data_IF_711520886098
#
_entry.id   IF_711520886098
#
_cell.length_a   1.000
_cell.length_b   1.000
_cell.length_c   1.000
_cell.angle_alpha   90.00
_cell.angle_beta   90.00
_cell.angle_gamma   90.00
#
_symmetry.space_group_name_H-M   'P 1'
#
loop_
_entity.id
_entity.type
_entity.pdbx_description
1 polymer ?
#
# COMPACT_ATOMS: atom_id res chain seq x y z
N UNK A 1 1.70 7.66 19.06
CA UNK A 1 1.27 6.72 19.83
C UNK A 1 1.89 5.60 19.34
N UNK A 2 2.39 4.69 19.98
CA UNK A 2 3.18 3.52 19.41
C UNK A 2 2.30 2.05 19.07
N UNK A 3 2.42 1.77 17.49
CA UNK A 3 1.56 1.43 17.19
C UNK A 3 2.56 -0.31 18.06
N UNK A 4 1.38 -0.88 18.57
CA UNK A 4 1.54 -2.55 18.95
C UNK A 4 1.63 -3.48 18.24
N UNK A 5 2.37 -4.34 17.43
CA UNK A 5 2.12 -5.10 16.71
C UNK A 5 2.46 -6.83 17.25
N UNK A 6 1.65 -7.64 16.77
CA UNK A 6 2.38 -8.80 16.59
C UNK A 6 2.98 -9.24 15.76
N UNK A 7 4.69 -10.25 15.57
CA UNK A 7 5.31 -10.28 14.95
C UNK A 7 5.62 -11.84 15.15
N UNK A 8 5.30 -12.27 14.03
CA UNK A 8 5.20 -13.94 13.88
C UNK A 8 6.19 -14.10 12.53
N UNK A 9 6.52 -15.63 12.52
CA UNK A 9 7.36 -16.02 11.26
C UNK A 9 6.10 -17.19 10.49
N UNK A 10 5.08 -17.17 10.92
CA UNK A 10 3.88 -17.90 9.98
C UNK A 10 3.29 -17.15 8.95
N UNK A 11 3.48 -18.14 7.81
CA UNK A 11 3.40 -17.43 6.77
C UNK A 11 1.91 -16.74 6.44
N UNK A 12 2.24 -15.58 6.35
CA UNK A 12 0.81 -14.93 6.45
C UNK A 12 0.92 -14.61 4.63
N UNK A 13 0.03 -14.70 3.94
CA UNK A 13 -0.20 -14.45 2.47
C UNK A 13 -1.49 -13.62 1.91
N UNK A 14 -1.71 -13.79 0.60
CA UNK A 14 -3.26 -12.82 0.45
C UNK A 14 -4.00 -14.27 0.97
N UNK A 15 -5.10 -14.02 1.33
CA UNK A 15 -6.04 -14.62 1.51
C UNK A 15 -6.35 -14.76 3.01
N UNK A 16 -5.09 -14.83 3.69
CA UNK A 16 -5.22 -14.70 5.21
C UNK A 16 -5.30 -13.63 6.24
N UNK A 17 -5.04 -12.51 5.47
CA UNK A 17 -5.14 -10.94 6.34
C UNK A 17 -6.67 -10.95 6.72
N UNK A 18 -7.07 -10.73 7.72
CA UNK A 18 -8.48 -10.10 8.03
C UNK A 18 -8.92 -11.44 8.90
N UNK A 19 -8.16 -12.55 8.67
CA UNK A 19 -8.32 -13.65 9.12
C UNK A 19 -8.14 -13.91 10.94
N UNK A 20 -8.44 -14.92 11.33
CA UNK A 20 -8.10 -14.80 13.25
C UNK A 20 -6.68 -15.51 13.50
N UNK A 21 -5.59 -15.09 13.74
CA UNK A 21 -4.53 -15.97 14.52
C UNK A 21 -4.74 -16.09 15.88
N UNK A 22 -4.52 -17.65 15.64
CA UNK A 22 -4.68 -18.14 17.28
C UNK A 22 -3.72 -18.84 17.48
N UNK A 23 -3.59 -19.33 19.15
CA UNK A 23 -2.48 -19.86 19.85
C UNK A 23 -3.01 -21.04 20.13
N UNK A 24 -1.51 -21.89 20.44
CA UNK A 24 -1.89 -23.23 20.70
C UNK A 24 -3.17 -24.08 21.37
N UNK A 25 -4.01 -22.89 22.31
CA UNK A 25 -4.92 -23.40 23.51
C UNK A 25 -6.32 -22.99 22.52
N UNK A 26 -6.41 -22.37 21.47
CA UNK A 26 -7.12 -21.54 20.28
C UNK A 26 -7.72 -20.70 21.03
N UNK A 27 -7.32 -19.51 21.61
CA UNK A 27 -7.35 -18.24 21.98
C UNK A 27 -6.96 -17.32 20.35
N UNK A 28 -8.24 -16.64 19.92
CA UNK A 28 -7.58 -15.22 19.36
C UNK A 28 -6.52 -14.44 19.90
N UNK A 29 -5.70 -14.51 18.82
CA UNK A 29 -4.65 -13.40 19.96
C UNK A 29 -4.47 -11.78 19.14
N UNK A 30 -4.90 -12.14 17.35
CA UNK A 30 -4.71 -10.98 16.72
C UNK A 30 -5.49 -11.48 15.07
N UNK A 31 -5.15 -10.36 14.56
CA UNK A 31 -5.76 -10.51 12.81
C UNK A 31 -4.72 -10.33 12.47
N UNK A 32 -3.92 -11.18 11.22
CA UNK A 32 -3.14 -10.72 10.60
C UNK A 32 -3.50 -9.94 8.99
N UNK A 33 -2.44 -8.83 9.17
CA UNK A 33 -2.89 -7.77 8.23
C UNK A 33 -1.59 -7.29 7.59
N UNK A 34 -0.61 -7.88 7.26
CA UNK A 34 0.38 -7.33 6.69
C UNK A 34 1.59 -8.30 6.49
N UNK A 35 1.68 -8.86 5.52
CA UNK A 35 2.97 -9.08 5.13
C UNK A 35 4.63 -8.23 4.71
N UNK A 36 5.32 -8.44 5.65
CA UNK A 36 6.45 -7.84 5.32
C UNK A 36 7.10 -7.77 4.09
N UNK A 37 6.95 -7.89 3.15
CA UNK A 37 7.45 -7.78 1.92
C UNK A 37 8.95 -6.69 1.89
N UNK A 38 10.39 -7.48 1.93
CA UNK A 38 11.45 -6.11 2.17
C UNK A 38 11.59 -5.99 0.57
N UNK A 39 10.96 -4.64 0.12
CA UNK A 39 11.84 -4.60 -0.89
C UNK A 39 13.08 -3.36 -0.52
N UNK A 40 14.54 -4.15 -1.72
CA UNK A 40 15.53 -2.76 -1.33
C UNK A 40 15.52 -1.64 -1.55
N UNK A 41 14.14 -1.54 -2.21
CA UNK A 41 14.01 0.52 -2.65
C UNK A 41 12.95 1.04 -1.54
N UNK A 42 12.33 0.44 -0.41
CA UNK A 42 11.52 0.73 -0.01
C UNK A 42 11.95 0.72 2.04
N UNK A 43 13.48 0.23 1.88
CA UNK A 43 14.25 0.35 3.04
C UNK A 43 13.85 -0.78 3.64
N UNK A 44 12.66 -2.19 3.50
CA UNK A 44 12.63 -2.95 4.19
C UNK A 44 13.30 -4.23 3.37
N UNK A 45 14.47 -4.80 4.39
CA UNK A 45 15.29 -6.13 4.08
C UNK A 45 14.97 -7.29 4.22
N UNK A 46 13.57 -7.47 5.43
CA UNK A 46 13.70 -8.41 5.70
C UNK A 46 12.00 -9.34 5.26
N UNK A 47 12.25 -10.69 4.17
CA UNK A 47 11.73 -11.91 4.45
C UNK A 47 11.43 -12.15 5.02
N UNK A 48 9.57 -12.66 5.27
CA UNK A 48 8.94 -14.16 6.09
C UNK A 48 8.95 -12.91 7.17
N UNK A 49 8.55 -12.11 7.75
CA UNK A 49 8.34 -11.46 8.64
C UNK A 49 6.27 -11.46 8.57
N UNK A 50 5.41 -11.90 9.03
CA UNK A 50 4.21 -11.84 9.70
C UNK A 50 4.10 -10.61 10.55
N UNK A 51 2.95 -9.68 9.86
CA UNK A 51 2.14 -8.87 11.38
C UNK A 51 1.24 -8.92 11.58
N UNK A 52 0.93 -9.22 12.56
CA UNK A 52 -0.85 -8.85 13.16
C UNK A 52 -1.15 -8.27 14.13
N UNK A 53 -2.13 -7.76 13.80
CA UNK A 53 -3.05 -6.58 14.81
C UNK A 53 -3.53 -7.56 15.97
N UNK A 54 -2.90 -7.10 17.34
CA UNK A 54 -3.26 -7.70 18.58
C UNK A 54 -4.71 -7.55 18.96
N UNK A 55 -5.53 -8.56 19.11
CA UNK A 55 -6.81 -8.62 19.35
C UNK A 55 -7.39 -7.71 20.26
N UNK A 56 -6.11 -7.08 21.62
CA UNK A 56 -6.88 -6.17 22.69
C UNK A 56 -6.86 -4.78 21.94
N UNK A 57 -5.87 -4.60 20.61
CA UNK A 57 -6.24 -3.16 19.94
C UNK A 57 -7.64 -3.36 18.96
N UNK A 58 -8.07 -4.47 18.67
CA UNK A 58 -9.26 -4.33 17.84
C UNK A 58 -10.69 -4.70 18.64
N UNK A 59 -10.42 -5.21 20.26
CA UNK A 59 -11.62 -5.16 21.19
C UNK A 59 -12.42 -4.29 20.95
N UNK A 60 -12.34 -3.13 21.51
CA UNK A 60 -13.08 -1.74 21.60
C UNK A 60 -13.51 -1.18 20.15
N UNK A 61 -13.43 -1.81 19.05
CA UNK A 61 -13.88 -1.56 17.92
C UNK A 61 -14.99 -2.50 17.65
N UNK A 62 -14.61 -4.01 18.15
CA UNK A 62 -15.18 -5.30 18.20
C UNK A 62 -16.67 -4.92 18.78
N UNK A 63 -16.63 -4.82 19.99
CA UNK A 63 -17.41 -4.25 21.23
C UNK A 63 -18.09 -3.09 20.78
N UNK A 64 -18.12 -2.21 20.04
CA UNK A 64 -18.94 -1.17 19.26
C UNK A 64 -19.86 -2.05 18.20
N UNK A 65 -19.15 -2.61 17.16
CA UNK A 65 -19.98 -3.03 16.73
C UNK A 65 -21.22 -4.39 16.87
N UNK A 66 -20.52 -4.75 18.01
CA UNK A 66 -21.32 -5.58 18.53
C UNK A 66 -22.37 -5.16 19.12
N UNK A 67 -22.69 -3.90 19.88
CA UNK A 67 -23.42 -3.09 20.64
C UNK A 67 -24.36 -2.39 19.97
N UNK A 68 -24.68 -2.52 18.70
CA UNK A 68 -25.26 -2.06 17.83
C UNK A 68 -25.29 -0.40 17.85
N UNK A 69 -24.02 0.00 18.00
CA UNK A 69 -23.19 1.44 18.18
C UNK A 69 -22.30 1.97 16.98
N UNK A 70 -21.92 1.09 16.44
CA UNK A 70 -21.30 1.26 15.36
C UNK A 70 -21.45 2.22 13.94
N UNK A 71 -21.33 3.55 14.60
CA UNK A 71 -20.76 4.51 13.56
C UNK A 71 -19.29 4.61 13.48
N UNK A 72 -18.75 3.69 13.16
CA UNK A 72 -17.38 3.71 12.57
C UNK A 72 -17.32 4.94 12.01
N UNK A 73 -17.06 6.03 12.55
CA UNK A 73 -16.35 7.31 12.06
C UNK A 73 -15.28 7.34 12.18
N UNK A 74 -14.07 7.02 11.22
CA UNK A 74 -12.57 7.26 11.14
C UNK A 74 -12.44 8.16 11.97
N UNK A 75 -11.82 7.45 13.13
CA UNK A 75 -10.80 8.01 14.02
C UNK A 75 -9.32 8.68 13.34
N UNK A 76 -9.44 9.71 13.01
CA UNK A 76 -8.38 10.39 12.32
C UNK A 76 -7.12 10.30 13.53
N UNK A 77 -6.64 9.27 13.40
CA UNK A 77 -5.30 9.47 14.45
C UNK A 77 -4.03 9.46 13.41
N UNK A 78 -3.27 10.90 13.29
CA UNK A 78 -2.34 11.12 12.65
C UNK A 78 -1.40 10.23 12.88
N UNK A 79 -0.97 9.11 12.63
CA UNK A 79 0.49 8.00 12.54
C UNK A 79 1.04 8.25 11.78
N UNK A 80 2.17 8.98 11.38
CA UNK A 80 3.19 8.66 10.40
C UNK A 80 3.74 7.51 10.56
N UNK A 81 3.85 7.05 9.42
CA UNK A 81 4.79 5.57 9.29
C UNK A 81 3.92 4.28 8.94
N UNK A 82 4.06 3.65 7.52
CA UNK A 82 3.45 2.57 7.54
C UNK A 82 2.14 2.30 7.28
N UNK A 83 1.78 2.06 5.78
CA UNK A 83 0.20 1.60 4.98
C UNK A 83 -0.84 2.54 5.24
N UNK A 84 -0.93 3.37 4.58
CA UNK A 84 -2.19 3.98 4.26
C UNK A 84 -2.76 3.04 3.86
N UNK A 85 -3.61 2.09 4.43
CA UNK A 85 -5.04 1.15 3.71
C UNK A 85 -6.00 1.62 5.01
N UNK A 86 -6.94 1.91 4.42
CA UNK A 86 -8.56 1.36 5.05
C UNK A 86 -9.39 2.88 4.93
N UNK A 87 -9.72 3.93 3.61
CA UNK A 87 -10.83 4.99 4.09
C UNK A 87 -11.62 3.78 3.78
N UNK A 88 -12.39 3.47 4.61
CA UNK A 88 -13.88 2.87 4.55
C UNK A 88 -14.85 4.38 4.72
N UNK A 89 -14.62 4.80 4.23
CA UNK A 89 -15.65 6.12 3.42
C UNK A 89 -15.60 5.71 2.02
N UNK A 90 -16.33 6.31 1.44
CA UNK A 90 -16.77 6.35 -0.17
C UNK A 90 -15.94 7.35 -0.92
N UNK A 91 -14.78 7.15 -0.97
CA UNK A 91 -13.96 7.85 -1.88
C UNK A 91 -13.14 7.26 -3.08
N UNK A 92 -13.26 7.72 -4.13
CA UNK A 92 -12.83 6.73 -5.47
C UNK A 92 -11.51 6.93 -5.33
N UNK A 93 -11.06 5.30 -6.24
CA UNK A 93 -9.60 4.92 -5.47
C UNK A 93 -9.24 4.43 -7.30
N UNK A 94 -8.12 4.08 -7.84
CA UNK A 94 -7.70 3.48 -8.42
C UNK A 94 -7.49 2.20 -8.16
N UNK A 95 -7.07 1.66 -6.74
CA UNK A 95 -6.81 0.06 -6.64
C UNK A 95 -4.94 -0.25 -6.58
N UNK A 96 -4.29 0.89 -6.45
CA UNK A 96 -3.08 0.31 -6.16
C UNK A 96 -3.08 0.71 -4.31
N UNK A 97 -1.55 0.13 -4.36
CA UNK A 97 -1.13 0.27 -2.74
C UNK A 97 0.23 0.82 -3.32
N UNK A 98 0.41 2.38 -2.74
CA UNK A 98 1.81 2.77 -3.10
C UNK A 98 2.57 2.84 -1.57
N UNK A 99 3.98 3.42 -1.77
CA UNK A 99 4.93 3.44 -0.28
C UNK A 99 6.22 4.56 -0.67
N UNK A 100 6.57 5.18 0.05
CA UNK A 100 7.68 6.04 -0.47
C UNK A 100 8.70 4.98 -0.62
N UNK A 101 9.38 5.22 -1.24
CA UNK A 101 11.03 5.03 -1.77
C UNK A 101 12.04 5.44 -0.81
N UNK A 102 12.92 4.27 -0.43
CA UNK A 102 13.82 4.78 0.34
C UNK A 102 15.15 5.90 0.22
N UNK A 103 14.83 6.93 0.48
CA UNK A 103 16.17 8.16 -0.31
C UNK A 103 16.98 7.85 0.64
N UNK A 104 17.36 6.56 1.30
CA UNK A 104 19.05 6.11 1.53
C UNK A 104 19.22 4.89 0.68
N UNK A 105 18.62 4.55 -0.29
CA UNK A 105 18.65 3.26 -1.28
C UNK A 105 19.70 3.73 -2.09
N UNK A 106 20.59 3.15 -2.48
CA UNK A 106 21.64 3.27 -3.73
C UNK A 106 20.93 3.86 -4.86
N UNK A 107 19.72 3.25 -5.55
CA UNK A 107 19.94 4.01 -6.66
C UNK A 107 18.76 5.13 -6.17
N UNK A 108 17.97 5.70 -4.94
CA UNK A 108 17.39 6.81 -5.03
C UNK A 108 18.94 7.98 -4.96
N UNK A 109 19.56 7.24 -3.84
CA UNK A 109 20.71 8.64 -3.55
C UNK A 109 21.56 9.00 -4.50
N UNK A 110 21.32 8.11 -5.25
CA UNK A 110 22.43 8.27 -6.91
C UNK A 110 21.71 8.78 -7.79
N UNK A 111 20.57 8.83 -7.86
CA UNK A 111 19.34 9.41 -9.16
C UNK A 111 19.48 8.15 -10.28
N UNK A 112 19.67 7.01 -10.38
CA UNK A 112 19.57 6.16 -11.08
C UNK A 112 18.07 5.87 -11.30
N UNK A 113 17.20 5.99 -10.30
CA UNK A 113 15.87 5.96 -10.51
C UNK A 113 15.49 7.32 -9.53
N UNK A 114 14.11 7.84 -10.51
CA UNK A 114 13.77 9.10 -9.64
C UNK A 114 12.97 8.68 -8.43
N UNK A 115 12.40 10.01 -7.38
CA UNK A 115 11.80 9.73 -6.71
C UNK A 115 10.17 10.01 -6.76
N UNK A 116 9.51 9.59 -6.38
CA UNK A 116 8.28 8.90 -6.33
C UNK A 116 7.27 8.09 -5.70
N UNK A 117 6.06 8.02 -5.75
CA UNK A 117 5.34 7.02 -5.23
C UNK A 117 5.59 5.43 -5.58
N UNK A 118 5.88 4.30 -5.07
CA UNK A 118 6.18 3.44 -5.45
C UNK A 118 5.40 2.68 -5.44
N UNK A 119 4.90 1.87 -6.76
CA UNK A 119 3.52 0.94 -6.32
C UNK A 119 4.31 -0.65 -6.13
N UNK A 120 3.63 -1.03 -4.71
CA UNK A 120 4.10 -2.58 -4.06
C UNK A 120 3.00 -3.50 -4.46
N UNK A 121 1.84 -2.80 -4.41
CA UNK A 121 0.43 -3.39 -5.29
C UNK A 121 -0.96 -3.10 -6.02
N UNK A 122 -1.02 -4.11 -7.01
CA UNK A 122 -2.40 -3.52 -7.99
C UNK A 122 -3.67 -4.31 -7.76
N UNK A 123 -4.68 -3.66 -7.34
CA UNK A 123 -5.73 -4.41 -6.79
C UNK A 123 -6.17 -4.90 -8.35
N UNK A 124 -6.42 -6.26 -8.42
CA UNK A 124 -6.81 -7.09 -9.67
C UNK A 124 -9.01 -6.66 -10.19
N UNK A 125 -8.87 -6.62 -11.59
CA UNK A 125 -9.67 -5.81 -11.69
C UNK A 125 -9.89 -4.32 -11.70
N UNK A 126 -9.14 -3.90 -10.79
CA UNK A 126 -9.25 -2.13 -10.30
C UNK A 126 -8.63 -1.15 -11.95
N UNK A 127 -9.59 -0.36 -11.82
CA UNK A 127 -9.14 0.88 -13.02
C UNK A 127 -7.37 0.71 -12.99
N UNK A 128 -6.66 0.80 -12.27
CA UNK A 128 -5.20 1.06 -12.18
C UNK A 128 -4.50 0.03 -13.07
N UNK A 129 -4.80 -1.18 -12.75
CA UNK A 129 -5.25 -2.22 -13.48
C UNK A 129 -5.57 -2.82 -15.42
N UNK A 130 -6.84 -1.94 -15.18
CA UNK A 130 -7.36 -1.80 -16.67
C UNK A 130 -6.43 -1.17 -17.62
N UNK A 131 -5.38 0.25 -17.39
CA UNK A 131 -4.69 1.47 -17.41
C UNK A 131 -3.57 0.81 -17.34
N UNK A 132 -2.69 -0.45 -16.97
CA UNK A 132 -1.56 -0.60 -17.32
C UNK A 132 -0.55 -0.12 -16.32
N UNK A 133 -1.40 -0.14 -15.17
CA UNK A 133 -0.20 -0.25 -14.11
C UNK A 133 0.38 -1.01 -13.43
N UNK A 134 1.54 -1.15 -12.98
CA UNK A 134 2.21 -2.34 -12.89
C UNK A 134 3.08 -2.51 -11.51
N UNK A 135 3.11 -3.33 -10.79
CA UNK A 135 3.67 -3.45 -9.44
C UNK A 135 5.02 -2.92 -9.83
N UNK A 136 5.87 -2.67 -9.06
CA UNK A 136 7.53 -1.82 -9.06
C UNK A 136 7.31 -0.28 -10.09
N UNK A 137 6.57 0.19 -10.71
CA UNK A 137 6.31 1.28 -11.54
C UNK A 137 6.40 2.49 -9.98
N UNK A 138 7.36 3.32 -10.73
CA UNK A 138 7.12 5.03 -9.52
C UNK A 138 6.28 5.94 -10.23
N UNK A 139 5.37 6.26 -9.83
CA UNK A 139 4.83 7.80 -9.86
C UNK A 139 5.06 8.57 -9.97
N UNK A 140 5.27 9.48 -10.89
CA UNK A 140 6.29 10.59 -10.93
C UNK A 140 5.33 11.65 -10.58
N UNK A 141 4.14 11.64 -11.66
CA UNK A 141 3.48 13.05 -11.79
C UNK A 141 1.89 12.29 -11.60
N UNK A 142 1.40 13.23 -11.23
CA UNK A 142 -0.43 12.81 -11.18
C UNK A 142 -0.98 14.10 -11.83
N UNK A 143 -1.33 14.38 -13.31
CA UNK A 143 -2.45 15.18 -13.99
C UNK A 143 -0.79 16.15 -14.46
N UNK A 144 0.07 15.93 -14.43
CA UNK A 144 1.44 17.05 -14.63
C UNK A 144 1.73 17.69 -13.61
N UNK A 145 1.04 17.58 -12.64
CA UNK A 145 2.13 17.53 -10.79
C UNK A 145 2.97 16.74 -10.77
N UNK A 146 4.10 16.88 -10.16
CA UNK A 146 4.87 16.16 -10.06
C UNK A 146 4.48 15.69 -8.20
N UNK A 147 5.27 14.35 -8.25
CA UNK A 147 4.85 13.92 -6.83
C UNK A 147 6.09 13.47 -6.68
N UNK A 148 6.81 13.11 -5.63
CA UNK A 148 7.89 13.05 -4.97
C UNK A 148 7.58 11.83 -3.90
N UNK A 149 6.55 11.69 -3.41
CA UNK A 149 5.81 10.42 -2.30
C UNK A 149 4.60 10.03 -2.64
N UNK A 150 4.01 8.97 -1.53
CA UNK A 150 3.21 8.61 -1.34
C UNK A 150 1.71 9.71 -1.57
N UNK A 151 2.19 10.45 -0.11
CA UNK A 151 1.38 11.69 0.46
C UNK A 151 0.82 12.29 -0.71
N UNK A 152 1.61 13.23 -1.25
CA UNK A 152 1.45 13.84 -2.36
C UNK A 152 0.49 13.80 -3.79
N UNK A 153 0.93 12.00 -3.90
CA UNK A 153 -0.07 11.47 -5.24
C UNK A 153 -1.70 10.97 -4.35
N UNK A 154 -1.47 10.59 -3.01
CA UNK A 154 -2.71 10.49 -2.59
C UNK A 154 -3.72 11.76 -2.30
N UNK A 155 -2.82 12.90 -2.00
CA UNK A 155 -3.42 14.07 -1.76
C UNK A 155 -4.04 14.44 -2.91
N UNK A 156 -3.89 14.50 -4.17
CA UNK A 156 -4.27 14.71 -5.47
C UNK A 156 -5.26 13.61 -5.71
N UNK A 157 -5.31 12.83 -5.72
CA UNK A 157 -5.86 11.65 -6.40
C UNK A 157 -7.46 11.76 -5.34
N UNK A 158 -7.58 12.56 -4.09
CA UNK A 158 -8.70 12.09 -3.15
C UNK A 158 -9.67 13.10 -3.45
N UNK A 159 -8.56 14.48 -4.14
CA UNK A 159 -9.27 16.09 -4.65
C UNK A 159 -10.58 15.26 -5.50
N UNK A 160 -10.39 14.18 -6.17
CA UNK A 160 -11.25 13.59 -7.23
C UNK A 160 -12.47 12.98 -7.06
N UNK A 161 -13.49 12.98 -8.01
CA UNK A 161 -14.61 12.46 -7.76
C UNK A 161 -14.39 10.71 -8.28
N UNK A 162 -15.70 9.83 -8.11
CA UNK A 162 -15.94 8.99 -8.58
C UNK A 162 -16.07 9.16 -10.48
N UNK A 163 -15.57 8.28 -11.28
CA UNK A 163 -15.56 9.03 -12.96
C UNK A 163 -14.96 9.66 -13.33
N UNK A 164 -14.17 10.52 -12.57
CA UNK A 164 -12.95 11.24 -13.02
C UNK A 164 -12.00 10.59 -13.67
N UNK A 165 -10.86 11.35 -14.61
CA UNK A 165 -9.69 10.74 -14.75
C UNK A 165 -8.55 11.10 -14.21
N UNK A 166 -7.81 10.27 -14.30
CA UNK A 166 -6.34 10.78 -13.72
C UNK A 166 -5.32 10.33 -14.79
N UNK A 167 -4.30 11.58 -14.72
CA UNK A 167 -3.39 10.92 -15.90
C UNK A 167 -2.05 10.61 -14.60
N UNK A 168 -1.67 9.02 -15.16
CA UNK A 168 -0.41 9.09 -14.11
C UNK A 168 0.82 9.24 -15.13
N UNK A 169 2.03 10.04 -14.72
CA UNK A 169 3.12 9.73 -15.83
C UNK A 169 4.40 8.46 -14.37
N UNK A 170 4.78 7.09 -15.36
CA UNK A 170 4.85 6.26 -14.23
C UNK A 170 6.63 5.97 -15.06
N UNK A 171 7.97 5.80 -13.78
CA UNK A 171 8.75 5.46 -14.13
C UNK A 171 8.99 3.62 -13.69
N UNK A 172 9.41 3.38 -15.50
CA UNK A 172 8.92 1.95 -15.23
C UNK A 172 10.22 1.22 -15.82
N UNK A 173 10.84 0.30 -15.07
CA UNK A 173 12.04 -0.31 -15.27
C UNK A 173 11.72 -2.12 -15.72
N UNK A 174 12.47 -1.90 -17.22
CA UNK A 174 12.03 -3.43 -17.47
C UNK A 174 12.31 -4.87 -16.24
N UNK A 175 11.14 -5.67 -16.02
CA UNK A 175 11.39 -6.26 -15.12
C UNK A 175 11.21 -6.22 -14.30
N UNK A 176 10.78 -4.78 -13.70
CA UNK A 176 10.24 -4.20 -12.53
C UNK A 176 11.84 -4.04 -11.49
N UNK A 177 11.42 -2.97 -10.53
CA UNK A 177 12.77 -2.83 -9.59
C UNK A 177 13.30 -4.00 -9.17
N UNK A 178 11.82 -4.59 -8.13
CA UNK A 178 12.93 -5.15 -7.36
C UNK A 178 13.82 -6.96 -8.33
N UNK A 179 13.15 -7.07 -9.03
CA UNK A 179 14.15 -8.09 -10.10
C UNK A 179 15.97 -7.77 -9.60
N UNK A 180 15.89 -6.41 -9.41
CA UNK A 180 17.59 -6.47 -9.30
C UNK A 180 18.04 -6.58 -8.08
N UNK A 181 18.54 -7.17 -7.81
CA UNK A 181 19.67 -7.90 -6.40
C UNK A 181 20.46 -6.62 -6.21
N UNK A 182 21.14 -6.21 -7.52
CA UNK A 182 22.28 -5.03 -7.29
C UNK A 182 21.94 -3.31 -8.01
N UNK A 183 21.49 -3.11 -7.06
CA UNK A 183 21.11 -1.33 -7.44
C UNK A 183 22.02 -0.90 -8.40
N UNK A 184 23.37 -0.89 -8.89
CA UNK A 184 23.98 -0.72 -9.49
C UNK A 184 23.67 -1.08 -10.56
N UNK A 185 23.06 -2.19 -10.78
CA UNK A 185 22.78 -3.10 -12.26
C UNK A 185 21.51 -2.41 -12.85
N UNK A 186 20.76 -1.55 -12.52
CA UNK A 186 19.18 -1.23 -12.81
C UNK A 186 19.81 -0.30 -13.94
N UNK A 187 18.69 -0.97 -15.25
CA UNK A 187 19.16 -0.32 -16.37
C UNK A 187 17.97 1.09 -16.34
N UNK A 188 18.28 1.78 -16.91
CA UNK A 188 17.58 3.08 -17.77
C UNK A 188 16.35 2.51 -17.68
N UNK A 189 14.98 3.11 -16.66
CA UNK A 189 13.82 2.87 -17.09
C UNK A 189 13.34 4.05 -18.39
N UNK A 190 11.75 3.69 -18.50
CA UNK A 190 11.06 4.22 -19.28
C UNK A 190 9.79 5.37 -18.94
N UNK A 191 9.46 6.06 -18.81
CA UNK A 191 8.43 7.29 -18.48
C UNK A 191 7.29 7.02 -19.20
N UNK A 192 6.29 6.47 -18.91
CA UNK A 192 4.35 5.83 -19.50
C UNK A 192 3.45 6.86 -19.23
N UNK A 193 2.69 7.55 -19.70
CA UNK A 193 1.78 8.32 -19.27
C UNK A 193 0.66 7.01 -19.70
N UNK A 194 -0.34 7.25 -18.64
CA UNK A 194 -1.35 6.21 -17.92
C UNK A 194 -2.67 6.84 -17.61
N UNK A 195 -3.68 6.82 -18.35
CA UNK A 195 -5.01 7.43 -17.98
C UNK A 195 -5.51 6.17 -17.36
N UNK A 196 -6.31 6.67 -15.96
CA UNK A 196 -6.87 5.85 -15.42
C UNK A 196 -8.11 6.31 -14.40
N UNK A 197 -9.26 6.04 -15.06
CA UNK A 197 -10.33 6.22 -14.14
C UNK A 197 -10.65 6.22 -13.12
N UNK A 198 -11.23 6.72 -11.44
CA UNK A 198 -11.36 6.86 -10.09
C UNK A 198 -12.29 6.08 -10.38
N UNK A 199 -12.82 4.87 -9.22
CA UNK A 199 -13.90 3.64 -9.34
C UNK A 199 -14.01 4.04 -7.69
N UNK A 200 -15.65 3.71 -7.48
CA UNK A 200 -16.00 3.35 -6.33
C UNK A 200 -15.41 2.09 -6.12
N UNK A 201 -14.57 1.36 -5.70
CA UNK A 201 -14.03 0.28 -5.43
C UNK A 201 -14.63 -0.60 -3.93
N UNK A 202 -15.71 -1.27 -4.18
CA UNK A 202 -16.10 -2.44 -2.94
C UNK A 202 -15.01 -3.06 -2.43
N UNK A 203 -14.83 -2.81 -1.24
CA UNK A 203 -13.86 -2.65 -0.28
C UNK A 203 -14.06 -4.83 -0.39
N UNK A 204 -12.91 -5.48 -1.35
CA UNK A 204 -12.94 -6.50 -2.07
C UNK A 204 -14.01 -7.53 -1.70
N UNK A 205 -14.82 -8.36 -2.28
CA UNK A 205 -15.24 -9.26 -2.19
C UNK A 205 -14.71 -10.81 -2.44
N UNK A 206 -13.48 -10.94 -1.69
CA UNK A 206 -13.54 -12.16 -1.50
C UNK A 206 -13.69 -13.05 -0.67
#
# INVERSE_FOLDING_TARGET
AVNTMIQTDAAINAGNSGGGMFNVAGELIGIPSMKYTGSMFTGSTVEGIGMAIPINEAKDLINDVLSGNGNVEGSTSNSTQGSASISTGDKPRIGVTVSNLNPNSYAVANNLIPTGAYVQDVESGSPAEKAGVQVADIVVEVDGTRVSSMEEMTSILQSKQAGDTATLKVYRVEGGLDSYEDQTSIPDGEYIDLTVELAMLDAAAQ
#
